data_IF_295856807907
#
_entry.id   IF_295856807907
#
_cell.length_a   1.000
_cell.length_b   1.000
_cell.length_c   1.000
_cell.angle_alpha   90.00
_cell.angle_beta   90.00
_cell.angle_gamma   90.00
#
_symmetry.space_group_name_H-M   'P 1'
#
loop_
_entity.id
_entity.type
_entity.pdbx_description
1 polymer ?
#
# COMPACT_ATOMS: atom_id res chain seq x y z
N UNK A 1 -9.54 -13.67 20.62
CA UNK A 1 -9.33 -12.36 20.18
C UNK A 1 -8.47 -12.46 18.91
N UNK A 2 -9.10 -11.47 17.96
CA UNK A 2 -8.29 -11.52 17.10
C UNK A 2 -6.72 -10.78 16.94
N UNK A 3 -5.59 -11.30 15.93
CA UNK A 3 -4.59 -10.59 16.59
C UNK A 3 -4.51 -9.30 15.62
N UNK A 4 -3.46 -8.49 16.68
CA UNK A 4 -3.43 -7.11 16.14
C UNK A 4 -2.07 -6.93 15.52
N UNK A 5 -1.18 -7.01 14.03
CA UNK A 5 0.23 -6.47 13.35
C UNK A 5 0.13 -5.20 13.39
N UNK A 6 0.74 -4.47 13.72
CA UNK A 6 1.57 -3.37 13.03
C UNK A 6 2.47 -3.80 12.25
N UNK A 7 1.94 -2.61 10.59
CA UNK A 7 2.40 -2.86 9.52
C UNK A 7 2.91 -1.40 9.49
N UNK A 8 4.21 -1.28 8.70
CA UNK A 8 4.62 -0.12 8.20
C UNK A 8 5.37 -0.48 6.85
N UNK A 9 4.72 0.99 6.08
CA UNK A 9 5.21 0.89 4.25
C UNK A 9 5.37 1.71 3.86
N UNK A 10 6.64 1.74 3.11
CA UNK A 10 7.02 2.74 2.10
C UNK A 10 7.46 2.55 0.68
N UNK A 11 7.70 3.17 -0.06
CA UNK A 11 7.78 2.94 -1.52
C UNK A 11 8.56 3.75 -2.15
N UNK A 12 9.54 3.98 -3.03
CA UNK A 12 10.15 5.11 -3.79
C UNK A 12 10.64 4.67 -5.13
N UNK A 13 11.00 5.53 -6.13
CA UNK A 13 11.43 5.34 -7.26
C UNK A 13 12.48 6.54 -7.63
N UNK A 14 13.43 6.00 -8.33
CA UNK A 14 14.49 6.47 -9.19
C UNK A 14 14.34 7.31 -10.20
N UNK A 15 13.12 8.34 -10.55
CA UNK A 15 12.76 9.08 -11.04
C UNK A 15 10.94 8.73 -11.48
N UNK A 16 10.40 9.02 -12.26
CA UNK A 16 8.92 8.93 -12.22
C UNK A 16 8.25 9.19 -13.89
N UNK A 17 8.07 8.37 -14.39
CA UNK A 17 8.73 6.77 -14.11
C UNK A 17 10.09 6.40 -14.06
N UNK A 18 10.27 5.46 -13.17
CA UNK A 18 11.65 4.60 -13.33
C UNK A 18 11.82 3.83 -12.53
N UNK A 19 12.85 3.51 -12.21
CA UNK A 19 13.66 2.38 -11.38
C UNK A 19 12.85 2.08 -9.70
N UNK A 20 12.40 1.41 -9.54
CA UNK A 20 11.84 1.83 -8.00
C UNK A 20 11.71 0.15 -7.30
N UNK A 21 11.34 0.60 -5.85
CA UNK A 21 10.87 -0.65 -4.80
C UNK A 21 10.11 -0.20 -4.07
N UNK A 22 9.90 -1.11 -3.07
CA UNK A 22 8.94 -0.97 -1.82
C UNK A 22 9.57 -2.12 -0.52
N UNK A 23 9.06 -1.24 0.61
CA UNK A 23 9.51 -2.22 1.77
C UNK A 23 7.99 -2.07 2.82
N UNK A 24 8.24 -3.20 3.24
CA UNK A 24 7.05 -3.30 4.44
C UNK A 24 7.44 -3.84 5.72
N UNK A 25 7.06 -3.72 7.03
CA UNK A 25 7.79 -4.37 8.05
C UNK A 25 6.55 -4.72 8.58
N UNK A 26 6.10 -6.29 8.78
CA UNK A 26 5.22 -6.42 9.60
C UNK A 26 5.78 -7.19 10.99
N UNK A 27 4.80 -6.29 12.08
CA UNK A 27 5.66 -6.87 13.31
C UNK A 27 4.30 -7.46 14.45
N UNK A 28 4.79 -8.53 14.89
CA UNK A 28 3.88 -9.20 15.87
C UNK A 28 4.27 -9.86 16.97
N UNK A 29 3.88 -9.28 17.98
CA UNK A 29 4.62 -9.50 19.50
C UNK A 29 6.38 -9.41 19.20
N UNK A 30 6.98 -10.41 19.19
CA UNK A 30 8.19 -10.57 18.96
C UNK A 30 8.63 -10.68 17.85
N UNK A 31 7.87 -11.03 16.97
CA UNK A 31 8.58 -11.47 15.36
C UNK A 31 8.25 -10.16 14.75
N UNK A 32 9.25 -10.25 13.52
CA UNK A 32 9.23 -9.42 12.51
C UNK A 32 9.71 -9.63 11.41
N UNK A 33 8.83 -9.22 9.93
CA UNK A 33 8.69 -9.89 8.89
C UNK A 33 9.23 -8.52 8.17
N UNK A 34 9.95 -8.54 6.81
CA UNK A 34 10.79 -7.51 6.36
C UNK A 34 10.16 -8.24 4.86
N UNK A 35 9.36 -7.49 4.01
CA UNK A 35 9.19 -7.90 2.70
C UNK A 35 9.73 -6.55 1.46
N UNK A 36 10.47 -6.66 0.68
CA UNK A 36 10.75 -5.86 0.08
C UNK A 36 11.13 -6.64 -1.82
N UNK A 37 10.71 -5.87 -2.91
CA UNK A 37 11.52 -6.29 -3.55
C UNK A 37 11.10 -4.83 -5.04
N UNK A 38 12.06 -4.41 -5.92
CA UNK A 38 12.46 -3.83 -6.72
C UNK A 38 11.65 -4.33 -8.47
N UNK A 39 11.67 -3.31 -8.96
CA UNK A 39 10.97 -2.75 -10.40
C UNK A 39 11.88 -2.01 -11.35
N UNK A 40 12.05 -2.68 -12.53
CA UNK A 40 13.13 -1.34 -13.61
C UNK A 40 11.78 -0.52 -13.71
N UNK A 41 10.89 -0.10 -14.02
CA UNK A 41 10.20 0.97 -14.90
C UNK A 41 8.49 0.33 -13.48
N UNK A 42 8.64 1.48 -13.13
CA UNK A 42 7.57 2.12 -12.01
C UNK A 42 7.24 3.27 -11.61
N UNK A 43 6.39 3.63 -11.26
CA UNK A 43 5.91 5.18 -10.21
C UNK A 43 6.02 5.70 -8.63
N UNK A 44 5.97 6.12 -8.13
CA UNK A 44 6.29 5.91 -6.65
C UNK A 44 5.18 5.57 -6.20
N UNK A 45 4.19 6.40 -6.41
CA UNK A 45 2.75 6.01 -5.85
C UNK A 45 2.71 4.39 -6.41
N UNK A 46 2.79 3.75 -7.44
CA UNK A 46 2.55 2.38 -7.54
C UNK A 46 3.57 1.67 -6.69
N UNK A 47 4.66 2.28 -5.88
CA UNK A 47 5.42 1.35 -5.21
C UNK A 47 5.21 1.78 -4.00
N UNK A 48 4.50 3.00 -3.57
CA UNK A 48 3.40 3.04 -2.28
C UNK A 48 2.61 2.48 -2.15
N UNK A 49 1.75 1.83 -3.00
CA UNK A 49 0.52 0.98 -3.11
C UNK A 49 0.72 -0.27 -3.22
N UNK A 50 1.72 -0.85 -3.42
CA UNK A 50 2.53 -2.28 -3.52
C UNK A 50 3.47 -2.82 -2.47
N UNK A 51 3.54 -2.08 -1.50
CA UNK A 51 4.13 -1.88 -0.12
C UNK A 51 2.80 -2.59 0.67
N UNK A 52 2.14 -1.91 0.78
CA UNK A 52 0.57 -2.65 1.69
C UNK A 52 0.14 -3.19 0.79
N UNK A 53 -0.23 -3.43 -0.43
CA UNK A 53 -0.97 -4.96 -0.95
C UNK A 53 0.11 -5.66 -0.50
N UNK A 54 1.81 -6.02 -1.07
CA UNK A 54 2.30 -6.84 -0.55
C UNK A 54 2.26 -7.70 1.29
N UNK A 55 2.49 -6.15 2.29
CA UNK A 55 2.04 -6.60 3.38
C UNK A 55 0.72 -7.41 3.62
N UNK A 56 0.04 -6.88 3.52
CA UNK A 56 -1.36 -7.55 3.33
C UNK A 56 -1.89 -8.88 2.95
N UNK A 57 -0.77 -9.33 1.79
CA UNK A 57 -0.91 -10.91 0.85
C UNK A 57 -0.53 -11.89 1.39
N UNK A 58 0.63 -10.84 2.77
CA UNK A 58 1.30 -12.06 3.07
C UNK A 58 1.00 -12.55 4.74
N UNK A 59 -0.44 -11.94 4.91
CA UNK A 59 -0.68 -12.49 5.92
C UNK A 59 -1.87 -13.75 5.74
N UNK A 60 -1.71 -14.73 6.84
CA UNK A 60 -2.43 -16.31 6.49
C UNK A 60 -3.46 -16.61 7.15
N UNK A 61 -4.35 -15.72 7.54
CA UNK A 61 -5.19 -15.76 8.65
C UNK A 61 -5.58 -14.03 8.85
N UNK A 62 -6.99 -13.81 8.67
CA UNK A 62 -7.90 -12.60 8.89
C UNK A 62 -7.35 -12.23 10.74
N UNK A 63 -6.78 -10.63 10.80
CA UNK A 63 -6.07 -10.42 11.56
C UNK A 63 -6.92 -8.73 11.68
N UNK A 64 -6.57 -7.49 12.51
CA UNK A 64 -6.65 -6.70 12.59
C UNK A 64 -5.13 -5.85 12.54
N UNK A 65 -5.06 -4.90 11.37
CA UNK A 65 -3.79 -4.65 10.61
C UNK A 65 -3.65 -3.10 10.91
N UNK A 66 -3.00 -2.64 11.76
CA UNK A 66 -2.75 -0.90 11.69
C UNK A 66 -1.27 -0.57 11.03
N UNK A 67 -2.05 -0.31 10.14
CA UNK A 67 -1.41 0.47 8.80
C UNK A 67 -0.27 1.94 9.21
N UNK A 68 0.99 1.71 9.11
CA UNK A 68 1.59 3.39 9.04
C UNK A 68 2.26 3.62 8.07
N UNK A 69 1.91 4.84 7.08
CA UNK A 69 2.29 4.96 6.14
C UNK A 69 2.33 6.59 6.16
N UNK A 70 3.70 6.94 5.16
CA UNK A 70 3.55 8.65 5.23
C UNK A 70 3.05 8.68 3.81
N UNK A 71 2.55 8.01 2.64
CA UNK A 71 2.15 8.11 1.30
C UNK A 71 0.88 9.18 1.51
N UNK A 72 0.90 9.82 0.89
CA UNK A 72 -0.60 10.83 0.88
C UNK A 72 -1.26 9.89 -0.29
N UNK A 73 -0.83 9.52 -1.54
CA UNK A 73 -1.47 8.83 -2.46
C UNK A 73 -2.48 7.51 -2.10
N UNK A 74 -1.81 6.63 -0.80
CA UNK A 74 -2.25 5.64 -0.01
C UNK A 74 -3.59 6.35 0.93
N UNK A 75 -3.10 7.44 1.47
CA UNK A 75 -4.25 8.01 2.83
C UNK A 75 -5.36 8.43 1.81
N UNK A 76 -5.20 9.14 0.52
CA UNK A 76 -6.39 9.85 -0.40
C UNK A 76 -6.83 9.07 -0.99
N UNK A 77 -6.12 7.61 -1.30
CA UNK A 77 -6.66 6.61 -1.86
C UNK A 77 -8.06 5.65 -1.18
N UNK A 78 -7.02 5.24 0.38
CA UNK A 78 -8.31 4.63 1.38
C UNK A 78 -9.64 5.60 1.32
N UNK A 79 -9.30 7.01 1.86
CA UNK A 79 -10.20 8.07 2.55
C UNK A 79 -10.83 8.41 1.63
N UNK A 80 -10.91 8.97 0.46
CA UNK A 80 -11.17 9.71 -0.31
C UNK A 80 -11.84 9.07 -1.61
N UNK A 81 -10.89 8.41 -2.15
CA UNK A 81 -10.77 7.78 -3.61
C UNK A 81 -12.06 6.38 -3.75
N UNK A 82 -11.16 5.68 -2.91
CA UNK A 82 -11.55 4.20 -2.99
C UNK A 82 -13.37 4.09 -3.20
N UNK A 83 -14.26 4.92 -1.90
CA UNK A 83 -15.15 5.03 -2.23
C UNK A 83 -15.97 5.31 -2.90
N UNK A 84 -15.30 6.33 -3.85
CA UNK A 84 -16.03 6.59 -4.76
C UNK A 84 -15.82 6.06 -6.22
N UNK A 85 -14.94 5.33 -6.12
CA UNK A 85 -14.37 4.33 -7.14
C UNK A 85 -15.25 3.17 -7.31
N UNK A 86 -15.34 2.54 -5.46
CA UNK A 86 -16.01 1.46 -5.80
C UNK A 86 -18.09 1.41 -6.00
N UNK A 87 -18.06 2.40 -5.59
CA UNK A 87 -19.53 3.29 -5.76
C UNK A 87 -20.31 3.52 -7.26
N UNK A 88 -19.00 3.48 -7.84
CA UNK A 88 -18.67 4.18 -9.50
C UNK A 88 -18.39 2.68 -10.43
N UNK A 89 -18.34 1.51 -9.82
CA UNK A 89 -17.45 0.47 -10.46
C UNK A 89 -16.74 0.46 -11.10
N UNK A 90 -15.12 1.05 -10.84
CA UNK A 90 -14.29 1.51 -10.90
C UNK A 90 -13.83 2.72 -12.48
N UNK A 91 -15.52 3.67 -12.46
CA UNK A 91 -15.28 4.36 -13.54
C UNK A 91 -14.50 5.57 -13.39
N UNK A 92 -14.17 6.01 -13.99
CA UNK A 92 -13.62 7.93 -13.50
C UNK A 92 -14.36 8.52 -13.50
N UNK A 93 -14.35 9.73 -12.83
CA UNK A 93 -14.95 10.53 -13.18
C UNK A 93 -15.17 11.34 -14.22
N UNK A 94 -16.21 11.35 -15.42
CA UNK A 94 -15.62 12.34 -16.42
C UNK A 94 -15.40 14.25 -16.19
N UNK A 95 -14.46 14.41 -16.30
CA UNK A 95 -14.26 15.81 -16.42
C UNK A 95 -15.02 16.10 -17.28
N UNK A 96 -16.06 17.23 -17.19
CA UNK A 96 -16.90 17.76 -18.16
C UNK A 96 -15.76 18.80 -18.31
N UNK A 97 -14.88 18.88 -19.51
CA UNK A 97 -14.14 20.06 -19.77
C UNK A 97 -15.53 21.62 -20.76
#
# INVERSE_FOLDING_TARGET
MLKIVKMFTDGSCLGNPGAGGYSTILRYKKHEKILTSGFHLTTNNRMELMAVISGLESLNQSCFVEITTDSLYVKKGIIDWMPIWKKKNGKLLKKNL
#
